data_IF_102028768570
#
_entry.id   IF_102028768570
#
_cell.length_a   1.000
_cell.length_b   1.000
_cell.length_c   1.000
_cell.angle_alpha   90.00
_cell.angle_beta   90.00
_cell.angle_gamma   90.00
#
_symmetry.space_group_name_H-M   'P 1'
#
loop_
_entity.id
_entity.type
_entity.pdbx_description
1 polymer ?
#
# COMPACT_ATOMS: atom_id res chain seq x y z
N UNK A 1 8.92 13.38 -7.35
CA UNK A 1 9.61 13.63 -6.07
C UNK A 1 10.48 14.52 -5.48
N UNK A 2 11.16 15.54 -5.98
CA UNK A 2 11.71 16.27 -5.08
C UNK A 2 11.28 17.94 -6.05
N UNK A 3 10.90 18.93 -5.15
CA UNK A 3 10.67 20.33 -5.47
C UNK A 3 11.53 20.84 -5.35
N UNK A 4 12.09 21.63 -6.64
CA UNK A 4 13.59 22.56 -6.19
C UNK A 4 13.07 23.94 -5.91
N UNK A 5 13.55 24.71 -5.30
CA UNK A 5 13.25 25.97 -5.00
C UNK A 5 14.97 26.56 -4.19
N UNK A 6 15.38 27.50 -4.78
CA UNK A 6 16.52 28.55 -5.22
C UNK A 6 17.46 27.45 -4.83
N UNK A 7 17.72 26.50 -5.81
CA UNK A 7 18.41 24.96 -5.29
C UNK A 7 18.24 24.47 -4.00
N UNK A 8 17.42 24.53 -3.43
CA UNK A 8 17.06 23.33 -2.67
C UNK A 8 16.36 22.03 -3.32
N UNK A 9 16.65 21.23 -2.95
CA UNK A 9 15.62 19.88 -3.57
C UNK A 9 14.76 19.58 -2.24
N UNK A 10 13.94 19.37 -1.84
CA UNK A 10 12.65 19.31 -1.01
C UNK A 10 11.95 18.51 -1.42
N UNK A 11 12.14 16.71 -1.01
CA UNK A 11 11.16 15.29 -1.15
C UNK A 11 9.89 16.12 -0.64
N UNK A 12 8.74 15.64 -1.92
CA UNK A 12 7.77 15.60 -1.97
C UNK A 12 6.52 14.73 -0.52
N UNK A 13 5.53 15.93 0.25
CA UNK A 13 5.42 15.06 1.26
C UNK A 13 4.41 14.30 0.62
N UNK A 14 4.81 13.19 1.09
CA UNK A 14 3.48 11.97 1.14
C UNK A 14 2.22 12.33 1.36
N UNK A 15 1.70 13.08 1.85
CA UNK A 15 0.47 13.41 2.46
C UNK A 15 -0.14 14.08 1.15
N UNK A 16 0.86 15.25 0.68
CA UNK A 16 0.26 15.93 -0.28
C UNK A 16 0.08 15.28 -1.73
N UNK A 17 1.02 14.78 -1.99
CA UNK A 17 1.04 13.20 -3.03
C UNK A 17 -0.42 12.40 -3.19
N UNK A 18 -0.81 12.04 -2.15
CA UNK A 18 -1.50 11.05 -2.01
C UNK A 18 -3.33 11.64 -2.02
N UNK A 19 -3.31 12.95 -1.73
CA UNK A 19 -4.05 13.77 -1.82
C UNK A 19 -4.57 14.40 -3.21
N UNK A 20 -3.00 15.13 -4.10
CA UNK A 20 -3.65 15.04 -5.22
C UNK A 20 -4.06 13.88 -6.64
N UNK A 21 -3.07 12.71 -5.55
CA UNK A 21 -3.81 11.36 -6.96
C UNK A 21 -5.67 11.40 -6.60
N UNK A 22 -5.80 11.28 -5.31
CA UNK A 22 -7.36 10.51 -4.66
C UNK A 22 -7.91 11.60 -5.33
N UNK A 23 -7.58 12.83 -5.75
CA UNK A 23 -8.91 14.10 -6.25
C UNK A 23 -8.72 14.16 -7.59
N UNK A 24 -7.98 13.44 -8.37
CA UNK A 24 -7.72 13.05 -9.85
C UNK A 24 -8.70 12.03 -10.39
N UNK A 25 -8.38 10.55 -9.76
CA UNK A 25 -8.90 9.42 -10.75
C UNK A 25 -8.40 8.84 -11.90
N UNK A 26 -7.44 9.36 -12.16
CA UNK A 26 -7.32 9.15 -14.09
C UNK A 26 -5.90 9.13 -14.49
N UNK A 27 -4.79 9.02 -13.06
CA UNK A 27 -3.78 8.97 -13.88
C UNK A 27 -3.10 7.33 -13.45
N UNK A 28 -2.68 6.67 -14.06
CA UNK A 28 -2.21 5.66 -13.43
C UNK A 28 -0.82 5.70 -12.68
N UNK A 29 -0.92 4.37 -11.82
CA UNK A 29 0.76 4.88 -10.78
C UNK A 29 1.63 3.66 -11.45
N UNK A 30 2.50 4.01 -12.27
CA UNK A 30 3.56 2.58 -12.73
C UNK A 30 4.50 2.91 -11.83
N UNK A 31 5.26 3.66 -11.21
CA UNK A 31 6.18 3.49 -10.47
C UNK A 31 5.79 3.13 -8.89
N UNK A 32 6.79 2.15 -8.18
CA UNK A 32 7.20 2.14 -7.18
C UNK A 32 6.68 3.00 -6.05
N UNK A 33 7.68 4.02 -6.45
CA UNK A 33 7.98 5.00 -5.11
C UNK A 33 6.75 5.87 -5.13
N UNK A 34 5.59 5.77 -6.33
CA UNK A 34 4.25 6.64 -6.47
C UNK A 34 3.98 5.84 -5.84
N UNK A 35 3.57 4.16 -5.81
CA UNK A 35 2.69 4.12 -5.00
C UNK A 35 2.72 3.57 -3.52
N UNK A 36 4.34 4.05 -3.33
CA UNK A 36 4.53 3.56 -1.63
C UNK A 36 4.04 5.47 -1.37
N UNK A 37 4.35 6.44 -2.29
CA UNK A 37 3.92 7.42 -1.75
C UNK A 37 2.81 7.56 -1.37
N UNK A 38 1.66 7.14 -2.73
CA UNK A 38 0.51 7.21 -1.91
C UNK A 38 -0.53 6.62 -1.11
N UNK A 39 0.20 5.12 -0.56
CA UNK A 39 -0.01 4.66 0.25
C UNK A 39 0.28 5.19 1.85
N UNK A 40 1.55 5.55 1.67
CA UNK A 40 2.25 6.08 3.12
C UNK A 40 1.40 7.29 3.45
N UNK A 41 0.84 7.91 2.33
CA UNK A 41 -0.12 8.96 2.73
C UNK A 41 -1.32 8.97 3.12
N UNK A 42 -2.08 8.01 2.40
CA UNK A 42 -3.53 7.51 2.85
C UNK A 42 -3.46 6.82 4.72
N UNK A 43 -1.85 6.60 4.77
CA UNK A 43 -1.70 5.84 6.35
C UNK A 43 -1.57 7.29 7.02
N UNK A 44 -1.15 8.58 6.95
CA UNK A 44 -1.07 9.39 7.40
C UNK A 44 -2.40 9.82 8.42
N UNK A 45 -2.65 10.40 9.71
CA UNK A 45 -3.82 10.67 10.16
C UNK A 45 -4.32 11.30 10.16
N UNK A 46 -5.38 12.07 9.73
CA UNK A 46 -6.25 12.94 9.01
C UNK A 46 -6.18 13.01 7.88
N UNK A 47 -5.27 12.01 7.23
CA UNK A 47 -5.33 12.21 5.57
C UNK A 47 -6.57 12.12 4.90
N UNK A 48 -7.87 11.93 5.07
CA UNK A 48 -9.07 11.30 4.80
C UNK A 48 -9.55 10.69 3.23
N UNK A 49 -8.03 10.02 3.37
CA UNK A 49 -8.02 8.69 2.38
C UNK A 49 -8.23 7.69 2.69
N UNK A 50 -8.86 6.54 1.96
CA UNK A 50 -8.89 5.17 2.60
C UNK A 50 -7.40 4.28 1.91
N UNK A 51 -6.87 3.86 2.42
CA UNK A 51 -5.56 3.23 2.20
C UNK A 51 -6.52 1.97 1.45
N UNK A 52 -7.71 1.15 2.14
CA UNK A 52 -8.19 -0.08 1.39
C UNK A 52 -8.42 0.40 0.12
N UNK A 53 -9.24 1.38 -0.41
CA UNK A 53 -9.72 1.65 -1.23
C UNK A 53 -9.03 2.18 -2.47
N UNK A 54 -7.74 2.70 -2.23
CA UNK A 54 -6.68 2.47 -2.55
C UNK A 54 -6.42 1.66 -3.46
N UNK A 55 -5.67 0.34 -2.46
CA UNK A 55 -5.47 -0.82 -3.22
C UNK A 55 -6.40 -1.71 -3.88
N UNK A 56 -7.98 -1.15 -3.83
CA UNK A 56 -8.57 -1.78 -4.58
C UNK A 56 -9.19 -1.14 -5.50
N UNK A 57 -8.19 0.03 -6.33
CA UNK A 57 -8.34 0.84 -7.53
C UNK A 57 -7.81 0.37 -8.71
N UNK A 58 -8.83 -0.15 -9.79
CA UNK A 58 -8.01 0.10 -10.95
C UNK A 58 -6.23 0.44 -11.31
N UNK A 59 -6.76 1.96 -11.46
CA UNK A 59 -5.38 2.26 -11.43
C UNK A 59 -4.38 2.00 -11.12
N UNK A 60 -4.37 1.48 -9.60
CA UNK A 60 -3.62 1.11 -8.58
C UNK A 60 -3.08 -0.27 -8.69
N UNK A 61 -2.00 -0.54 -9.81
CA UNK A 61 -1.57 -2.01 -9.80
C UNK A 61 -0.04 -2.50 -9.13
N UNK A 62 0.01 -3.22 -7.73
CA UNK A 62 0.91 -2.86 -7.12
C UNK A 62 2.50 -3.71 -7.57
N UNK A 63 3.12 -2.69 -7.47
CA UNK A 63 4.78 -3.07 -8.01
C UNK A 63 5.29 -4.17 -7.43
N UNK A 64 5.91 -5.14 -7.57
CA UNK A 64 6.35 -6.06 -6.66
C UNK A 64 7.38 -5.47 -6.01
N UNK A 65 8.42 -4.44 -5.63
CA UNK A 65 9.05 -3.91 -5.40
C UNK A 65 8.44 -2.64 -3.91
N UNK A 66 7.08 -2.94 -4.50
CA UNK A 66 6.07 -2.05 -3.43
C UNK A 66 6.69 -2.37 -1.69
N UNK A 67 6.27 -3.89 -1.37
CA UNK A 67 6.45 -4.15 -0.04
C UNK A 67 7.70 -3.93 0.41
N UNK A 68 9.10 -4.47 -0.24
CA UNK A 68 10.30 -4.35 0.60
C UNK A 68 10.39 -2.46 0.54
N UNK A 69 10.30 -1.40 -0.33
CA UNK A 69 9.93 0.10 -0.07
C UNK A 69 9.26 0.11 1.11
N UNK A 70 7.62 0.01 1.01
CA UNK A 70 7.47 0.74 2.72
C UNK A 70 8.14 -0.58 3.67
N UNK A 71 8.75 -1.53 3.95
CA UNK A 71 9.38 -1.31 5.30
C UNK A 71 10.77 -1.14 4.98
N UNK A 72 10.94 -0.72 3.86
CA UNK A 72 12.32 -0.32 4.29
C UNK A 72 11.96 1.56 4.69
N UNK A 73 10.78 2.27 4.31
CA UNK A 73 10.81 3.06 4.46
C UNK A 73 9.97 3.31 6.01
N UNK A 74 9.61 2.20 6.39
CA UNK A 74 9.68 2.48 8.22
C UNK A 74 10.47 2.89 8.61
N UNK A 75 11.25 2.16 8.36
CA UNK A 75 13.01 2.27 9.06
C UNK A 75 13.43 3.51 8.88
N UNK A 76 14.04 3.78 7.40
CA UNK A 76 14.82 4.70 7.23
C UNK A 76 13.52 6.46 6.09
N UNK A 77 12.33 6.59 6.81
CA UNK A 77 11.34 7.68 6.87
C UNK A 77 12.23 8.34 7.68
N UNK A 78 11.82 9.82 6.96
CA UNK A 78 12.37 10.81 7.08
C UNK A 78 12.54 11.40 8.10
N UNK A 79 10.64 11.60 8.90
CA UNK A 79 10.06 12.11 9.76
C UNK A 79 9.67 10.98 10.26
N UNK A 80 8.97 10.93 11.61
CA UNK A 80 8.09 9.91 13.04
C UNK A 80 7.30 9.62 12.30
N UNK A 81 6.21 11.20 11.54
CA UNK A 81 5.03 10.92 10.76
C UNK A 81 4.98 10.33 9.75
N UNK A 82 6.01 10.00 8.92
CA UNK A 82 6.48 9.03 7.84
C UNK A 82 6.43 7.63 8.13
N UNK A 83 7.40 7.40 9.17
CA UNK A 83 7.54 6.46 9.63
C UNK A 83 6.49 5.44 9.87
N UNK A 84 5.57 6.14 10.65
CA UNK A 84 4.33 5.56 11.23
C UNK A 84 3.54 5.48 10.48
N UNK A 85 3.29 6.09 9.61
CA UNK A 85 2.30 5.83 8.16
C UNK A 85 2.87 4.43 7.47
N UNK A 86 4.21 5.15 7.21
CA UNK A 86 4.42 3.74 6.79
C UNK A 86 4.36 2.03 7.08
N UNK A 87 4.43 1.73 8.12
CA UNK A 87 4.36 0.78 9.28
C UNK A 87 3.41 0.32 8.93
N UNK A 88 2.42 1.42 9.20
CA UNK A 88 0.74 1.15 9.07
C UNK A 88 0.23 0.77 7.62
N UNK A 89 1.30 1.33 6.68
CA UNK A 89 0.99 0.90 5.03
C UNK A 89 1.35 -0.41 4.72
N UNK A 90 2.69 -0.73 5.55
CA UNK A 90 2.63 -2.57 5.37
C UNK A 90 1.79 -3.41 6.08
N UNK A 91 1.28 -2.99 6.98
CA UNK A 91 -0.06 -3.79 8.10
C UNK A 91 -1.13 -4.31 7.09
N UNK A 92 -1.18 -2.88 6.31
CA UNK A 92 -2.41 -2.86 5.66
C UNK A 92 -2.50 -3.70 4.08
N UNK A 93 -1.02 -3.42 3.24
CA UNK A 93 -0.87 -3.58 2.32
C UNK A 93 -0.72 -5.24 2.68
N UNK A 94 -0.07 -5.92 3.35
CA UNK A 94 0.11 -7.29 4.10
C UNK A 94 -1.21 -8.07 3.93
N UNK A 95 -1.98 -7.16 4.94
CA UNK A 95 -3.21 -7.86 4.81
C UNK A 95 -4.41 -8.10 3.49
N UNK A 96 -4.44 -7.31 3.14
CA UNK A 96 -4.68 -6.95 1.43
C UNK A 96 -3.66 -7.99 0.52
N UNK A 97 -2.64 -8.10 0.79
CA UNK A 97 -1.90 -9.52 -0.41
C UNK A 97 -2.33 -10.50 0.22
N UNK A 98 -2.60 -10.93 1.29
CA UNK A 98 -3.01 -12.04 2.02
C UNK A 98 -4.69 -12.36 1.61
N UNK A 99 -5.39 -11.52 1.30
CA UNK A 99 -6.95 -11.49 0.67
C UNK A 99 -6.92 -12.20 -0.36
N UNK A 100 -5.58 -11.63 -1.53
CA UNK A 100 -5.77 -12.01 -2.65
C UNK A 100 -5.13 -13.45 -3.14
N UNK A 101 -4.74 -14.28 -1.78
CA UNK A 101 -4.01 -15.42 -2.43
C UNK A 101 -5.19 -16.06 -1.92
N UNK A 102 -5.06 -17.51 -2.70
CA UNK A 102 -5.98 -18.53 -3.45
C UNK A 102 -6.43 -18.82 -1.54
N UNK A 103 -7.93 -19.19 -1.68
CA UNK A 103 -8.38 -19.87 -0.40
C UNK A 103 -8.00 -21.07 0.04
N UNK A 104 -7.38 -21.11 1.02
CA UNK A 104 -6.60 -22.82 1.58
C UNK A 104 -8.21 -23.68 1.00
N UNK A 105 -7.84 -24.48 0.57
CA UNK A 105 -9.05 -25.42 0.36
C UNK A 105 -8.90 -26.09 1.53
N UNK A 106 -10.17 -26.03 2.08
CA UNK A 106 -10.61 -26.52 3.67
C UNK A 106 -10.88 -28.42 3.03
N UNK A 107 -9.66 -29.23 3.75
CA UNK A 107 -10.33 -30.44 3.27
C UNK A 107 -11.45 -31.07 4.00
N UNK A 108 -12.23 -31.31 3.54
CA UNK A 108 -13.21 -32.32 4.10
C UNK A 108 -12.66 -33.06 5.11
N UNK A 109 -12.89 -33.26 6.40
CA UNK A 109 -12.27 -34.08 8.01
C UNK A 109 -12.83 -35.91 7.67
N UNK A 110 -14.19 -35.90 6.93
CA UNK A 110 -14.79 -37.14 6.72
C UNK A 110 -15.21 -37.57 5.30
N UNK A 111 -13.92 -37.56 4.59
CA UNK A 111 -14.29 -38.38 3.24
C UNK A 111 -13.01 -39.64 3.23
N UNK A 112 -14.18 -40.82 3.83
CA UNK A 112 -14.15 -42.01 3.63
C UNK A 112 -15.26 -42.29 5.02
N UNK A 113 -15.50 -43.96 4.81
CA UNK A 113 -16.27 -44.45 5.00
C UNK A 113 -17.96 -44.66 4.62
N UNK A 114 -17.85 -44.84 3.35
CA UNK A 114 -19.03 -45.08 2.38
C UNK A 114 -18.98 -46.21 1.82
N UNK A 115 -18.36 -47.36 2.24
CA UNK A 115 -18.28 -48.96 1.97
C UNK A 115 -18.50 -50.20 2.55
N UNK A 116 -19.38 -50.13 3.06
CA UNK A 116 -19.38 -51.80 4.05
C UNK A 116 -20.88 -52.60 2.95
N UNK A 117 -19.87 -53.25 1.82
CA UNK A 117 -21.37 -53.79 0.90
C UNK A 117 -21.23 -55.40 1.87
#
# INVERSE_FOLDING_TARGET
WCSEVKKVFTRTNPLDFARDWSGKHKRKLTSDLDQALVLIGACVDGSGINASDTLKNDNFKPHVALKPLLEWLQKNGPDQITRNAASRAVSIFTTWQASQAPKPQQGSLFDDDGEYA
#
